data_IF_785360400320
#
_entry.id   IF_785360400320
#
_cell.length_a   1.000
_cell.length_b   1.000
_cell.length_c   1.000
_cell.angle_alpha   90.00
_cell.angle_beta   90.00
_cell.angle_gamma   90.00
#
_symmetry.space_group_name_H-M   'P 1'
#
loop_
_entity.id
_entity.type
_entity.pdbx_description
1 polymer ?
#
# COMPACT_ATOMS: atom_id res chain seq x y z
N UNK A 1 -5.91 -40.06 -9.64
CA UNK A 1 -5.38 -38.80 -8.43
C UNK A 1 -6.06 -37.13 -9.16
N UNK A 2 -6.86 -36.64 -8.48
CA UNK A 2 -7.15 -35.35 -9.08
C UNK A 2 -6.06 -34.16 -8.86
N UNK A 3 -5.30 -33.64 -9.56
CA UNK A 3 -4.45 -32.34 -9.82
C UNK A 3 -4.81 -31.92 -8.56
N UNK A 4 -4.93 -31.31 -7.50
CA UNK A 4 -5.08 -30.46 -6.89
C UNK A 4 -4.03 -28.94 -7.31
N UNK A 5 -4.72 -28.32 -8.43
CA UNK A 5 -4.28 -27.28 -9.05
C UNK A 5 -3.64 -26.22 -7.63
N UNK A 6 -2.31 -25.55 -7.76
CA UNK A 6 -2.21 -24.62 -6.69
C UNK A 6 -3.37 -23.44 -6.50
N UNK A 7 -3.78 -23.02 -5.47
CA UNK A 7 -4.81 -22.15 -5.37
C UNK A 7 -3.95 -20.63 -5.08
N UNK A 8 -4.54 -19.92 -6.08
CA UNK A 8 -3.22 -18.55 -6.14
C UNK A 8 -3.95 -17.65 -4.58
N UNK A 9 -3.36 -17.52 -3.91
CA UNK A 9 -3.90 -16.64 -2.80
C UNK A 9 -4.75 -15.28 -3.28
N UNK A 10 -5.96 -14.73 -2.47
CA UNK A 10 -6.39 -13.63 -2.82
C UNK A 10 -6.13 -12.77 -2.26
N UNK A 11 -6.07 -11.26 -2.50
CA UNK A 11 -6.13 -10.44 -1.88
C UNK A 11 -7.11 -9.52 -2.04
N UNK A 12 -7.84 -9.01 -0.85
CA UNK A 12 -9.03 -8.21 -0.78
C UNK A 12 -8.43 -6.79 -0.83
N UNK A 13 -8.99 -5.95 -1.81
CA UNK A 13 -8.10 -4.16 -1.66
C UNK A 13 -9.42 -3.52 -1.65
N UNK A 14 -9.32 -2.55 -0.56
CA UNK A 14 -9.97 -1.06 -0.83
C UNK A 14 -9.36 -0.11 -0.90
N UNK A 15 -9.34 0.91 -2.08
CA UNK A 15 -8.99 1.93 -2.19
C UNK A 15 -9.30 2.70 -3.29
N UNK A 16 -9.23 3.97 -3.72
CA UNK A 16 -9.34 4.90 -4.43
C UNK A 16 -8.71 4.90 -6.22
N UNK A 17 -9.58 4.86 -7.01
CA UNK A 17 -9.12 4.65 -8.62
C UNK A 17 -8.87 5.79 -9.09
N UNK A 18 -7.02 5.52 -9.34
CA UNK A 18 -6.36 6.69 -10.07
C UNK A 18 -6.05 6.44 -11.73
N UNK A 19 -6.88 7.28 -12.25
CA UNK A 19 -6.98 7.17 -13.69
C UNK A 19 -5.74 7.35 -14.30
N UNK A 20 -4.34 7.85 -13.62
CA UNK A 20 -3.03 7.54 -14.08
C UNK A 20 -2.40 6.52 -14.41
N UNK A 21 -2.81 5.72 -13.08
CA UNK A 21 -2.65 4.04 -13.72
C UNK A 21 -1.23 4.69 -12.23
N UNK A 22 -0.68 5.67 -11.89
CA UNK A 22 0.67 5.94 -11.01
C UNK A 22 -0.42 5.33 -9.50
N UNK A 23 -1.44 5.50 -8.86
CA UNK A 23 -0.87 4.92 -7.59
C UNK A 23 -3.04 3.86 -7.00
N UNK A 24 -3.33 3.85 -6.49
CA UNK A 24 -4.57 3.49 -6.32
C UNK A 24 -4.58 1.80 -6.86
N UNK A 25 -6.13 1.71 -6.78
CA UNK A 25 -5.98 -0.13 -6.96
C UNK A 25 -5.31 -0.69 -8.22
N UNK A 26 -4.65 0.07 -9.16
CA UNK A 26 -4.24 -0.07 -10.53
C UNK A 26 -3.00 -0.42 -9.72
N UNK A 27 -2.19 0.18 -9.01
CA UNK A 27 -0.65 0.42 -8.10
C UNK A 27 -0.92 -1.32 -7.75
N UNK A 28 -2.33 -1.40 -6.80
CA UNK A 28 -2.25 -2.57 -5.90
C UNK A 28 -2.38 -3.85 -6.58
N UNK A 29 -3.07 -3.43 -7.44
CA UNK A 29 -2.93 -4.52 -8.82
C UNK A 29 -2.00 -5.37 -9.17
N UNK A 30 -1.04 -4.76 -10.24
CA UNK A 30 0.50 -5.00 -10.33
C UNK A 30 0.96 -5.12 -9.44
N UNK A 31 1.10 -4.52 -7.91
CA UNK A 31 2.58 -5.06 -6.97
C UNK A 31 1.76 -6.31 -6.69
N UNK A 32 0.51 -6.99 -6.02
CA UNK A 32 -0.31 -8.13 -5.65
C UNK A 32 0.21 -9.26 -6.77
N UNK A 33 -0.13 -8.79 -7.85
CA UNK A 33 0.27 -9.82 -8.95
C UNK A 33 1.78 -10.11 -9.10
N UNK A 34 2.63 -9.29 -9.03
CA UNK A 34 4.41 -9.32 -9.15
C UNK A 34 4.90 -10.12 -7.86
N UNK A 35 3.90 -10.50 -7.06
CA UNK A 35 3.87 -11.31 -5.53
C UNK A 35 3.28 -12.24 -5.79
N UNK A 36 2.58 -12.64 -6.94
CA UNK A 36 2.35 -14.14 -7.36
C UNK A 36 0.50 -14.12 -6.93
N UNK A 37 0.05 -13.41 -6.32
CA UNK A 37 -1.34 -13.23 -5.79
C UNK A 37 -2.36 -13.12 -7.18
N UNK A 38 -3.13 -13.25 -6.25
CA UNK A 38 -4.59 -12.89 -7.03
C UNK A 38 -5.43 -11.20 -6.57
N UNK A 39 -5.40 -10.30 -7.23
CA UNK A 39 -6.21 -9.12 -6.39
C UNK A 39 -7.48 -8.72 -6.70
N UNK A 40 -8.27 -8.73 -6.17
CA UNK A 40 -9.56 -8.40 -6.05
C UNK A 40 -9.85 -6.78 -5.67
N UNK A 41 -11.26 -6.15 -5.85
CA UNK A 41 -10.88 -4.62 -5.73
C UNK A 41 -12.08 -4.20 -5.56
N UNK A 42 -12.27 -3.23 -4.75
CA UNK A 42 -13.25 -2.57 -4.21
C UNK A 42 -13.13 -1.05 -4.08
N UNK A 43 -13.59 -0.40 -5.06
CA UNK A 43 -13.24 0.89 -4.96
C UNK A 43 -14.41 2.04 -4.11
N UNK A 44 -13.36 2.71 -3.24
CA UNK A 44 -13.40 3.33 -2.26
C UNK A 44 -13.99 5.07 -2.46
N UNK A 45 -12.89 5.55 -3.82
CA UNK A 45 -13.22 6.71 -4.45
C UNK A 45 -12.58 6.79 -5.90
N UNK A 46 -12.80 7.38 -6.49
CA UNK A 46 -13.09 7.73 -7.49
C UNK A 46 -12.02 9.19 -7.89
N UNK A 47 -11.13 9.42 -8.70
CA UNK A 47 -10.70 10.60 -8.62
C UNK A 47 -10.25 11.70 -9.92
N UNK A 48 -10.14 12.63 -10.01
CA UNK A 48 -9.52 13.62 -11.20
C UNK A 48 -8.72 13.74 -10.58
N UNK A 49 -7.60 13.24 -11.32
CA UNK A 49 -6.13 13.34 -10.98
C UNK A 49 -4.78 13.12 -12.18
N UNK A 50 -3.49 13.47 -12.25
CA UNK A 50 -2.70 13.28 -13.53
C UNK A 50 -1.72 12.97 -12.17
N UNK A 51 -0.34 12.84 -13.37
CA UNK A 51 0.71 12.47 -12.64
C UNK A 51 1.35 13.74 -11.48
N UNK A 52 0.69 14.59 -11.27
CA UNK A 52 1.07 15.94 -11.00
C UNK A 52 0.46 16.64 -9.34
N UNK A 53 -0.58 16.07 -9.39
CA UNK A 53 -1.42 16.53 -8.73
C UNK A 53 -3.23 15.48 -8.59
N UNK A 54 -4.13 15.58 -7.24
CA UNK A 54 -5.13 15.32 -7.30
C UNK A 54 -5.95 16.48 -7.03
N UNK A 55 -6.60 16.60 -8.22
CA UNK A 55 -7.86 18.02 -8.38
C UNK A 55 -9.22 18.03 -7.65
N UNK A 56 -9.59 16.67 -7.78
CA UNK A 56 -10.75 16.36 -6.52
C UNK A 56 -11.10 14.85 -6.67
N UNK A 57 -11.64 14.01 -5.87
CA UNK A 57 -12.60 13.07 -5.74
C UNK A 57 -13.62 12.45 -5.32
N UNK A 58 -14.64 11.62 -5.32
CA UNK A 58 -15.69 11.22 -4.85
C UNK A 58 -15.61 10.14 -4.64
N UNK A 59 -16.82 9.62 -3.01
CA UNK A 59 -16.61 8.95 -2.15
C UNK A 59 -17.39 7.91 -3.02
N UNK A 60 -16.92 6.95 -3.27
CA UNK A 60 -18.46 5.83 -3.69
C UNK A 60 -19.12 5.53 -2.62
N UNK A 61 -20.42 5.26 -2.60
CA UNK A 61 -21.72 4.95 -1.91
C UNK A 61 -21.34 3.94 -0.95
N UNK A 62 -21.26 3.77 0.45
CA UNK A 62 -21.07 2.95 1.34
C UNK A 62 -21.20 1.49 1.69
N UNK A 63 -23.14 1.56 0.75
CA UNK A 63 -23.22 0.16 0.76
C UNK A 63 -22.77 -0.42 -0.61
N UNK A 64 -22.85 0.03 -1.65
CA UNK A 64 -22.05 -0.28 -3.00
C UNK A 64 -20.30 -1.00 -2.48
N UNK A 65 -20.18 0.00 -1.55
CA UNK A 65 -18.80 -0.44 -0.84
C UNK A 65 -18.73 -1.92 -0.30
N UNK A 66 -19.46 -2.19 0.76
CA UNK A 66 -20.03 -3.36 1.49
C UNK A 66 -20.61 -4.18 0.50
N UNK A 67 -21.47 -4.24 -0.31
CA UNK A 67 -21.79 -5.52 -0.93
C UNK A 67 -20.90 -5.82 -1.94
N UNK A 68 -19.79 -5.30 -2.53
CA UNK A 68 -19.04 -5.72 -3.07
C UNK A 68 -18.01 -6.40 -2.71
N UNK A 69 -17.59 -5.91 -1.33
CA UNK A 69 -16.82 -6.58 -0.29
C UNK A 69 -17.42 -8.07 0.23
N UNK A 70 -18.50 -8.21 0.55
CA UNK A 70 -18.76 -9.54 0.71
C UNK A 70 -19.38 -10.10 -0.13
N UNK A 71 -19.50 -10.02 -1.67
CA UNK A 71 -19.43 -10.45 -2.47
C UNK A 71 -18.58 -11.52 -2.57
N UNK A 72 -17.01 -10.85 -2.95
CA UNK A 72 -15.73 -11.43 -3.03
C UNK A 72 -15.84 -12.23 -1.65
N UNK A 73 -15.61 -11.60 -0.56
CA UNK A 73 -15.42 -12.53 0.78
C UNK A 73 -16.28 -13.95 0.82
N UNK A 74 -17.59 -13.81 0.18
CA UNK A 74 -18.22 -14.98 0.76
C UNK A 74 -18.06 -16.10 -0.71
N UNK A 75 -17.20 -15.54 -1.80
CA UNK A 75 -17.34 -16.48 -3.34
C UNK A 75 -15.84 -16.88 -2.74
N UNK A 76 -14.62 -16.55 -2.60
CA UNK A 76 -13.53 -16.34 -2.54
C UNK A 76 -12.58 -16.77 -1.45
N UNK A 77 -11.43 -17.42 -1.00
CA UNK A 77 -11.07 -17.37 0.02
C UNK A 77 -10.02 -16.28 0.28
N UNK A 78 -10.30 -15.34 0.44
CA UNK A 78 -9.16 -14.06 0.85
C UNK A 78 -8.39 -14.17 2.18
N UNK A 79 -7.18 -14.37 1.71
CA UNK A 79 -6.30 -14.37 2.72
C UNK A 79 -5.58 -13.40 3.25
N UNK A 80 -5.80 -11.70 2.33
CA UNK A 80 -5.07 -10.98 3.24
C UNK A 80 -5.69 -9.36 3.07
N UNK A 81 -5.87 -8.61 3.19
CA UNK A 81 -6.70 -7.17 2.90
C UNK A 81 -5.74 -6.14 2.87
N UNK A 82 -5.65 -5.52 1.93
CA UNK A 82 -5.03 -3.90 2.03
C UNK A 82 -5.97 -2.99 2.12
N UNK A 83 -5.70 -1.89 2.18
CA UNK A 83 -6.76 -0.95 2.82
C UNK A 83 -5.65 0.20 2.21
N UNK A 84 -5.95 0.92 1.36
CA UNK A 84 -5.51 2.72 0.94
C UNK A 84 -6.21 3.60 1.87
N UNK A 85 -6.54 4.58 0.16
CA UNK A 85 -7.37 5.60 0.22
C UNK A 85 -8.86 5.06 0.47
N UNK A 86 -9.39 5.47 1.49
CA UNK A 86 -11.03 5.12 1.99
C UNK A 86 -12.02 5.94 1.27
N UNK A 87 -11.88 7.30 1.53
CA UNK A 87 -13.05 8.29 0.74
C UNK A 87 -13.69 9.22 1.63
N UNK A 88 -14.52 8.14 2.68
CA UNK A 88 -15.19 8.85 3.60
C UNK A 88 -15.14 8.18 4.76
N UNK A 89 -16.21 8.49 5.76
CA UNK A 89 -16.13 8.25 7.27
C UNK A 89 -17.28 6.79 7.17
N UNK A 90 -18.18 7.26 6.08
CA UNK A 90 -18.90 6.15 6.18
C UNK A 90 -18.27 4.45 5.96
N UNK A 91 -17.50 5.05 4.34
CA UNK A 91 -16.76 4.44 4.37
C UNK A 91 -15.70 3.37 5.50
N UNK A 92 -15.12 3.79 6.13
CA UNK A 92 -14.33 3.85 7.19
C UNK A 92 -15.16 2.70 8.54
N UNK A 93 -16.20 3.11 8.72
CA UNK A 93 -17.43 2.24 9.10
C UNK A 93 -17.81 1.02 8.80
N UNK A 94 -18.04 0.77 7.22
CA UNK A 94 -18.45 0.05 6.42
C UNK A 94 -17.37 -1.30 6.72
N UNK A 95 -15.91 -0.50 6.42
CA UNK A 95 -14.91 -1.11 5.66
C UNK A 95 -14.81 -2.11 7.65
N UNK A 96 -14.92 -0.95 8.85
CA UNK A 96 -14.56 -1.59 9.77
C UNK A 96 -15.63 -2.94 10.40
N UNK A 97 -16.91 -2.51 10.08
CA UNK A 97 -18.15 -3.87 10.26
C UNK A 97 -17.33 -4.96 9.21
N UNK A 98 -16.66 -4.86 7.83
CA UNK A 98 -16.65 -6.14 7.23
C UNK A 98 -14.73 -6.56 8.64
N UNK A 99 -14.34 -6.07 8.53
CA UNK A 99 -12.86 -6.59 9.33
C UNK A 99 -13.55 -7.19 10.73
N UNK A 100 -14.32 -6.88 11.57
CA UNK A 100 -14.64 -7.51 12.81
C UNK A 100 -15.70 -8.42 12.18
N UNK A 101 -16.33 -8.48 11.56
CA UNK A 101 -17.06 -10.23 10.51
C UNK A 101 -15.23 -11.30 10.20
N UNK A 102 -14.19 -10.82 9.62
CA UNK A 102 -13.44 -12.07 9.77
C UNK A 102 -11.99 -11.26 10.67
N UNK A 103 -12.04 -11.26 11.71
CA UNK A 103 -10.75 -11.04 12.40
C UNK A 103 -9.76 -11.89 11.74
N UNK A 104 -9.86 -13.04 11.36
CA UNK A 104 -8.14 -13.75 11.21
C UNK A 104 -7.74 -13.38 9.62
N UNK A 105 -7.99 -12.48 8.73
CA UNK A 105 -7.64 -12.23 7.71
C UNK A 105 -6.91 -10.82 7.94
N UNK A 106 -5.84 -11.27 7.87
CA UNK A 106 -4.29 -10.14 8.11
C UNK A 106 -4.97 -9.01 7.43
N UNK A 107 -4.23 -7.76 8.08
CA UNK A 107 -4.86 -6.42 7.18
C UNK A 107 -3.54 -5.44 7.14
N UNK A 108 -3.36 -5.03 6.08
CA UNK A 108 -2.58 -4.07 5.82
C UNK A 108 -3.28 -2.67 5.59
N UNK A 109 -2.68 -1.79 6.33
CA UNK A 109 -3.80 -0.63 6.22
C UNK A 109 -2.35 0.46 5.62
N UNK A 110 -2.87 1.51 4.88
CA UNK A 110 -1.82 2.50 4.52
C UNK A 110 -2.55 3.83 3.93
N UNK A 111 -1.99 4.15 5.51
CA UNK A 111 -3.44 5.48 5.73
C UNK A 111 -3.27 6.57 5.11
N UNK A 112 -3.45 6.90 4.20
CA UNK A 112 -3.43 7.63 3.12
C UNK A 112 -4.47 8.93 3.58
N UNK A 113 -3.35 10.16 3.74
CA UNK A 113 -4.27 11.36 4.38
C UNK A 113 -3.93 12.38 3.24
N UNK A 114 -3.17 11.97 2.76
CA UNK A 114 -2.80 13.30 1.56
C UNK A 114 -2.54 12.68 0.31
N UNK A 115 -2.45 13.54 -0.74
CA UNK A 115 -2.09 12.69 -2.02
C UNK A 115 -0.36 12.76 -2.33
N UNK A 116 0.39 11.80 -2.98
CA UNK A 116 1.74 11.60 -3.08
C UNK A 116 2.57 12.55 -3.14
N UNK A 117 1.84 13.60 -3.56
CA UNK A 117 2.58 15.34 -4.15
C UNK A 117 2.61 16.35 -2.06
N UNK A 118 1.70 15.80 -1.13
CA UNK A 118 1.42 16.66 -0.64
C UNK A 118 0.48 17.54 -0.33
N UNK A 119 -0.06 18.06 -1.72
CA UNK A 119 -0.64 19.18 -2.00
C UNK A 119 -1.91 19.17 -1.83
N UNK A 120 -2.63 17.95 -2.16
CA UNK A 120 -4.14 17.71 -1.64
C UNK A 120 -4.70 16.92 -0.32
N UNK A 121 -5.04 17.48 0.68
CA UNK A 121 -5.84 16.93 1.31
C UNK A 121 -6.98 15.31 1.17
N UNK A 122 -6.82 14.19 1.36
CA UNK A 122 -7.55 13.46 1.21
C UNK A 122 -8.33 13.06 2.28
N UNK A 123 -7.99 13.29 3.62
CA UNK A 123 -8.82 12.69 4.51
C UNK A 123 -8.84 14.21 5.56
N UNK A 124 -10.00 14.73 5.93
CA UNK A 124 -10.21 15.49 7.17
C UNK A 124 -10.19 14.86 8.60
N UNK A 125 -10.41 15.90 9.60
CA UNK A 125 -10.47 15.49 11.38
C UNK A 125 -10.99 14.50 11.49
N UNK A 126 -12.31 14.55 11.14
CA UNK A 126 -13.02 13.31 11.41
C UNK A 126 -13.16 12.04 10.70
N UNK A 127 -12.49 12.12 9.57
CA UNK A 127 -11.89 10.44 8.84
C UNK A 127 -10.74 10.01 9.95
N UNK A 128 -9.64 11.12 9.63
CA UNK A 128 -8.27 10.69 10.63
C UNK A 128 -9.11 10.06 11.66
N UNK A 129 -9.81 10.89 12.79
CA UNK A 129 -10.11 10.17 14.15
C UNK A 129 -10.99 8.82 13.63
N UNK A 130 -11.73 8.57 12.89
CA UNK A 130 -12.46 7.66 12.32
C UNK A 130 -11.33 6.15 11.93
N UNK A 131 -10.26 6.72 11.23
CA UNK A 131 -10.01 5.61 10.67
C UNK A 131 -9.21 5.24 12.17
N UNK A 132 -8.25 6.24 13.01
CA UNK A 132 -7.93 5.59 14.18
C UNK A 132 -8.37 4.99 15.41
N UNK A 133 -9.62 5.31 15.96
CA UNK A 133 -10.89 4.64 16.58
C UNK A 133 -11.13 3.34 16.02
N UNK A 134 -11.48 3.54 14.45
CA UNK A 134 -12.22 1.88 13.91
C UNK A 134 -10.91 0.46 13.16
N UNK A 135 -10.19 1.74 12.10
CA UNK A 135 -9.41 1.21 11.37
C UNK A 135 -7.95 0.67 12.63
N UNK A 136 -7.20 1.47 12.58
CA UNK A 136 -6.10 0.88 13.44
C UNK A 136 -5.92 -0.30 14.59
N UNK A 137 -7.05 -0.35 15.36
CA UNK A 137 -6.70 -1.28 15.97
C UNK A 137 -7.26 -2.96 15.52
N UNK A 138 -7.47 -3.12 14.22
CA UNK A 138 -7.99 -4.12 12.86
C UNK A 138 -6.50 -4.19 12.15
N UNK A 139 -6.04 -3.35 12.51
CA UNK A 139 -4.72 -3.55 11.67
C UNK A 139 -3.45 -4.78 11.87
N UNK A 140 -3.18 -5.36 11.36
CA UNK A 140 -1.67 -5.82 11.48
C UNK A 140 -0.53 -5.06 11.06
N UNK A 141 -0.59 -4.72 9.84
CA UNK A 141 0.70 -3.57 9.91
C UNK A 141 0.24 -2.67 8.80
N UNK A 142 0.15 -1.92 10.26
CA UNK A 142 0.12 0.02 9.58
C UNK A 142 1.99 0.36 9.04
N UNK A 143 1.13 1.22 7.63
CA UNK A 143 2.46 1.59 6.95
C UNK A 143 2.37 3.37 6.56
N UNK A 144 2.24 3.65 7.74
CA UNK A 144 2.54 5.69 7.42
C UNK A 144 3.54 6.00 7.23
N UNK A 145 3.79 7.36 6.14
CA UNK A 145 4.98 7.87 5.78
C UNK A 145 4.91 8.71 7.43
N UNK A 146 6.47 9.67 7.77
CA UNK A 146 6.70 10.28 8.66
C UNK A 146 5.51 11.82 8.59
N UNK A 147 5.35 11.65 7.78
CA UNK A 147 4.19 12.99 7.27
C UNK A 147 3.34 12.56 8.38
N UNK A 148 2.02 11.56 8.04
CA UNK A 148 1.26 11.33 8.14
C UNK A 148 1.61 10.09 9.69
N UNK A 149 2.88 9.91 10.04
CA UNK A 149 2.82 9.54 11.71
C UNK A 149 2.74 10.55 12.18
N UNK A 150 3.12 12.20 11.60
CA UNK A 150 3.32 13.24 12.83
C UNK A 150 1.55 13.87 12.80
N UNK A 151 0.90 13.32 11.90
CA UNK A 151 -0.22 14.07 11.82
C UNK A 151 -1.40 13.40 12.82
N UNK A 152 -0.88 11.69 12.88
CA UNK A 152 -1.98 10.47 13.46
C UNK A 152 -1.08 11.04 15.33
N UNK A 153 0.26 11.09 15.23
CA UNK A 153 1.00 11.32 16.74
C UNK A 153 1.37 12.67 16.77
N UNK A 154 0.28 14.12 17.19
CA UNK A 154 1.13 14.95 16.93
C UNK A 154 2.21 15.43 18.50
N UNK A 155 1.68 14.89 19.57
CA UNK A 155 2.10 14.90 20.87
C UNK A 155 3.92 14.50 20.78
N UNK A 156 3.86 13.54 19.99
CA UNK A 156 5.36 13.20 19.86
C UNK A 156 6.47 13.84 19.52
N UNK A 157 7.56 13.69 20.32
CA UNK A 157 8.49 15.04 19.85
C UNK A 157 9.96 14.42 18.39
N UNK A 158 9.79 13.02 18.24
CA UNK A 158 10.17 12.00 16.94
C UNK A 158 9.73 11.44 17.21
N UNK A 159 10.07 10.86 15.90
CA UNK A 159 9.68 9.95 14.98
C UNK A 159 8.90 8.76 15.86
N UNK A 160 10.49 8.30 16.94
CA UNK A 160 10.14 6.96 17.86
C UNK A 160 8.70 7.13 19.05
N UNK A 161 8.99 8.86 19.24
CA UNK A 161 7.74 9.05 20.22
C UNK A 161 6.26 9.07 19.18
N UNK A 162 6.38 9.53 18.34
CA UNK A 162 5.29 9.26 17.53
C UNK A 162 4.72 7.89 17.31
N UNK A 163 5.46 6.91 16.31
CA UNK A 163 5.35 5.59 16.50
C UNK A 163 5.02 4.70 17.50
N UNK A 164 5.31 5.09 18.91
CA UNK A 164 4.93 4.43 20.77
C UNK A 164 3.85 4.86 20.73
N UNK A 165 3.31 6.35 20.65
CA UNK A 165 2.03 6.87 20.91
C UNK A 165 0.85 6.28 19.45
N UNK A 166 1.62 5.67 18.01
CA UNK A 166 0.92 5.65 17.70
C UNK A 166 0.46 3.80 17.66
N UNK A 167 1.21 3.34 17.96
CA UNK A 167 1.09 1.66 18.73
C UNK A 167 0.16 1.74 19.69
N UNK A 168 -0.20 2.95 20.21
CA UNK A 168 -0.99 2.67 21.49
C UNK A 168 -2.48 2.63 20.79
N UNK A 169 -2.77 2.85 19.81
CA UNK A 169 -3.85 2.59 19.04
C UNK A 169 -4.91 1.38 18.74
N UNK A 170 -3.51 -0.01 18.51
CA UNK A 170 -3.72 -1.32 18.98
C UNK A 170 -3.16 -2.17 17.66
N UNK A 171 -2.80 -1.49 16.70
CA UNK A 171 -2.19 -2.30 15.31
C UNK A 171 -1.07 -2.86 16.07
N UNK A 172 -0.70 -4.20 15.57
CA UNK A 172 0.32 -4.65 15.79
C UNK A 172 1.43 -4.71 15.42
N UNK A 173 2.10 -4.15 14.45
CA UNK A 173 3.05 -3.98 13.46
C UNK A 173 2.90 -2.06 12.90
N UNK A 174 3.51 -1.88 12.87
CA UNK A 174 3.72 -0.24 12.37
C UNK A 174 5.17 0.00 11.45
N UNK A 175 5.05 -0.01 10.19
CA UNK A 175 5.82 0.50 9.96
C UNK A 175 6.14 1.70 9.18
N UNK A 176 6.91 2.49 9.27
CA UNK A 176 7.22 4.09 9.52
C UNK A 176 8.00 4.25 8.27
N UNK A 177 7.76 5.43 6.88
CA UNK A 177 8.18 4.64 6.15
C UNK A 177 9.30 6.34 5.91
N UNK A 178 10.36 6.62 5.69
CA UNK A 178 11.32 7.67 5.83
C UNK A 178 11.60 8.78 4.88
N UNK A 179 10.70 8.47 3.70
CA UNK A 179 10.99 9.07 2.46
C UNK A 179 10.70 10.27 2.30
N UNK A 180 10.01 11.40 3.32
CA UNK A 180 9.86 12.62 3.31
C UNK A 180 11.16 13.51 4.50
N UNK A 181 11.87 12.53 4.87
CA UNK A 181 12.94 12.89 6.22
C UNK A 181 14.15 13.41 5.45
N UNK A 182 14.79 14.45 5.48
CA UNK A 182 16.38 15.43 5.44
C UNK A 182 17.35 14.44 5.79
N UNK A 183 17.77 12.98 5.15
CA UNK A 183 18.60 12.38 4.91
C UNK A 183 19.17 12.02 4.14
N UNK A 184 20.56 11.55 4.04
CA UNK A 184 21.03 10.69 2.91
C UNK A 184 20.16 9.51 2.14
N UNK A 185 20.21 8.67 2.73
CA UNK A 185 19.14 7.11 2.72
C UNK A 185 17.95 7.47 3.30
N UNK A 186 16.80 6.81 2.22
CA UNK A 186 15.48 6.40 2.51
C UNK A 186 15.32 5.84 3.92
N UNK A 187 15.38 6.19 5.14
CA UNK A 187 15.06 5.02 6.57
C UNK A 187 14.06 4.51 6.90
N UNK A 188 13.51 3.86 6.96
CA UNK A 188 12.34 2.74 7.62
C UNK A 188 12.33 2.08 8.42
N UNK A 189 11.59 2.38 9.27
CA UNK A 189 11.62 1.39 10.57
C UNK A 189 10.28 0.78 10.78
N UNK A 190 10.68 -0.37 10.95
CA UNK A 190 9.33 -1.68 11.99
C UNK A 190 9.53 -1.48 13.43
N UNK A 191 8.35 -1.51 13.82
CA UNK A 191 7.71 -1.64 15.26
C UNK A 191 7.18 -2.54 15.63
N UNK A 192 7.10 -3.51 16.69
CA UNK A 192 5.95 -4.11 17.30
C UNK A 192 6.40 -4.15 18.73
N UNK A 193 5.15 -4.17 19.62
CA UNK A 193 4.89 -4.24 20.81
C UNK A 193 5.92 -3.44 21.50
N UNK A 194 5.82 -1.78 21.10
CA UNK A 194 6.68 -0.85 22.07
C UNK A 194 8.29 -1.01 21.36
N UNK A 195 8.53 -1.40 20.54
CA UNK A 195 9.95 -1.77 20.14
C UNK A 195 10.24 -1.57 19.02
N UNK A 196 11.12 -0.85 18.80
CA UNK A 196 12.00 -0.69 16.90
C UNK A 196 12.35 -2.54 17.22
N UNK A 197 11.67 -2.95 16.31
CA UNK A 197 12.25 -4.32 15.65
C UNK A 197 13.57 -4.28 14.36
N UNK A 198 13.25 -3.17 13.72
CA UNK A 198 14.59 -3.43 12.80
C UNK A 198 14.47 -1.50 11.67
N UNK A 199 15.72 -1.49 10.67
CA UNK A 199 15.88 -0.11 10.78
C UNK A 199 16.35 -0.53 9.23
N UNK A 200 15.77 -0.01 8.24
CA UNK A 200 16.36 -0.76 6.98
C UNK A 200 16.66 0.65 5.90
N UNK A 201 17.50 0.57 5.41
CA UNK A 201 18.43 1.64 4.85
C UNK A 201 18.53 1.62 3.52
N UNK A 202 17.89 2.26 2.11
CA UNK A 202 17.81 2.55 1.07
C UNK A 202 18.16 3.55 0.56
N UNK A 203 19.43 3.73 -0.82
CA UNK A 203 19.72 4.48 -1.31
C UNK A 203 18.17 5.91 -1.62
N UNK A 204 18.60 6.89 -1.89
CA UNK A 204 17.57 8.09 -1.65
C UNK A 204 17.39 8.22 -3.46
N UNK A 205 17.30 7.96 -4.25
CA UNK A 205 16.55 7.93 -5.15
C UNK A 205 16.42 9.29 -5.71
N UNK A 206 16.79 9.57 -7.05
CA UNK A 206 16.26 11.33 -7.57
C UNK A 206 14.79 11.16 -8.15
N UNK A 207 14.15 12.38 -8.32
CA UNK A 207 13.15 12.64 -8.31
C UNK A 207 11.64 12.47 -7.26
N UNK A 208 10.76 12.18 -7.62
CA UNK A 208 9.31 12.08 -7.00
C UNK A 208 8.60 11.29 -7.57
N UNK A 209 8.04 10.11 -6.56
CA UNK A 209 7.53 8.75 -7.08
C UNK A 209 5.97 8.95 -6.83
N UNK A 210 5.07 8.93 -7.88
CA UNK A 210 3.96 8.81 -7.55
C UNK A 210 3.28 6.99 -7.31
N UNK A 211 2.47 7.15 -5.85
CA UNK A 211 2.06 5.13 -5.62
C UNK A 211 3.72 4.46 -5.11
N UNK A 212 4.54 5.34 -4.91
CA UNK A 212 5.33 4.29 -3.66
C UNK A 212 5.18 3.96 -2.28
N UNK A 213 4.64 4.66 -1.61
CA UNK A 213 3.44 3.81 -0.87
C UNK A 213 2.64 2.89 -0.64
N UNK A 214 1.55 3.27 -1.66
CA UNK A 214 0.61 1.75 -2.32
C UNK A 214 1.50 0.48 -2.91
N UNK A 215 2.67 1.12 -3.50
CA UNK A 215 3.32 0.37 -4.23
C UNK A 215 4.06 -0.98 -3.16
N UNK A 216 4.55 -0.58 -1.84
CA UNK A 216 4.81 -1.28 -0.55
C UNK A 216 3.84 -2.13 -0.15
N UNK A 217 2.66 -1.19 0.20
CA UNK A 217 1.79 -1.42 1.07
C UNK A 217 1.13 -2.54 0.46
N UNK A 218 1.14 -2.65 -0.64
CA UNK A 218 0.25 -4.03 -1.49
C UNK A 218 1.27 -5.06 -1.62
N UNK A 219 2.20 -4.49 -1.75
CA UNK A 219 3.60 -5.51 -2.04
C UNK A 219 3.36 -6.67 -0.69
N UNK A 220 3.36 -6.01 0.12
CA UNK A 220 3.32 -6.80 1.58
C UNK A 220 2.00 -7.30 1.72
N UNK A 221 1.04 -6.91 1.43
CA UNK A 221 -0.48 -7.84 1.77
C UNK A 221 -0.48 -9.08 0.54
N UNK A 222 0.46 -9.06 -0.22
CA UNK A 222 0.61 -10.41 -1.47
C UNK A 222 1.72 -11.33 -0.60
N UNK A 223 2.52 -10.63 0.20
CA UNK A 223 3.39 -11.73 0.58
C UNK A 223 2.44 -12.17 2.00
N UNK A 224 1.66 -11.24 2.72
CA UNK A 224 0.96 -11.72 3.61
C UNK A 224 -0.39 -13.00 3.14
N UNK A 225 -0.66 -12.85 2.40
CA UNK A 225 -1.55 -13.55 1.42
C UNK A 225 -0.75 -14.79 1.16
N UNK A 226 0.30 -15.36 0.95
CA UNK A 226 1.35 -16.23 0.64
C UNK A 226 1.60 -16.69 2.41
N UNK A 227 1.05 -16.17 3.07
CA UNK A 227 1.75 -16.53 4.77
C UNK A 227 2.80 -16.45 5.16
N UNK A 228 3.84 -15.01 4.71
CA UNK A 228 4.65 -14.83 4.92
C UNK A 228 5.02 -14.14 6.13
N UNK A 229 5.95 -14.83 7.57
CA UNK A 229 5.62 -13.91 8.73
C UNK A 229 6.65 -12.18 8.82
N UNK A 230 5.92 -11.67 9.20
CA UNK A 230 5.08 -9.93 8.83
C UNK A 230 7.10 -9.13 8.38
N UNK A 231 7.96 -9.86 9.46
CA UNK A 231 9.60 -9.29 9.06
C UNK A 231 10.00 -9.54 8.00
N UNK A 232 9.94 -10.85 7.51
CA UNK A 232 10.14 -11.10 6.03
C UNK A 232 9.71 -10.40 5.14
N UNK A 233 8.08 -10.33 5.15
CA UNK A 233 7.39 -9.74 4.37
C UNK A 233 7.72 -7.88 4.03
N UNK A 234 8.03 -7.51 5.13
CA UNK A 234 8.31 -5.72 4.97
C UNK A 234 9.61 -5.75 4.26
N UNK A 235 10.38 -6.55 4.58
CA UNK A 235 11.95 -6.59 3.98
C UNK A 235 11.95 -7.21 2.35
N UNK A 236 11.17 -8.57 1.81
CA UNK A 236 11.19 -8.66 0.65
C UNK A 236 10.22 -7.46 0.06
N UNK A 237 9.12 -6.66 0.26
CA UNK A 237 8.23 -6.12 -0.47
C UNK A 237 9.17 -4.50 -0.73
N UNK A 238 9.71 -4.04 0.55
CA UNK A 238 10.73 -3.17 0.28
C UNK A 238 12.04 -3.03 -0.83
N UNK A 239 12.24 -4.56 -1.00
CA UNK A 239 13.30 -4.68 -1.72
C UNK A 239 12.53 -4.60 -3.21
N UNK A 240 11.79 -5.20 -3.53
CA UNK A 240 10.86 -5.06 -4.55
C UNK A 240 10.00 -3.42 -4.98
N UNK A 241 9.61 -3.06 -3.92
CA UNK A 241 9.14 -1.29 -3.99
C UNK A 241 10.49 -0.66 -4.82
N UNK A 242 11.95 -0.78 -3.61
CA UNK A 242 13.01 0.06 -4.53
C UNK A 242 13.42 -0.23 -5.83
N UNK A 243 13.25 -1.41 -5.82
CA UNK A 243 13.29 -1.73 -7.66
C UNK A 243 12.69 -1.49 -8.66
N UNK A 244 11.43 -1.45 -8.49
CA UNK A 244 10.28 -0.93 -8.76
C UNK A 244 10.07 0.31 -9.35
N UNK A 245 10.52 1.07 -7.94
CA UNK A 245 11.34 3.08 -8.25
C UNK A 245 12.59 3.32 -8.72
N UNK A 246 13.53 2.27 -8.96
CA UNK A 246 14.35 2.58 -9.49
C UNK A 246 14.40 2.41 -11.27
N UNK A 247 13.20 1.70 -11.50
CA UNK A 247 12.79 1.37 -13.04
C UNK A 247 11.89 2.00 -13.30
N UNK A 248 11.75 3.09 -12.67
CA UNK A 248 10.76 3.59 -12.85
C UNK A 248 10.47 4.81 -13.96
N UNK A 249 9.71 5.14 -14.61
CA UNK A 249 9.31 5.85 -15.71
C UNK A 249 8.46 6.95 -15.55
N UNK A 250 8.86 7.99 -16.56
CA UNK A 250 8.01 8.94 -16.70
C UNK A 250 7.16 9.28 -18.16
N UNK A 251 5.59 9.62 -18.00
CA UNK A 251 4.94 9.46 -18.96
C UNK A 251 3.48 10.75 -18.88
N UNK A 252 3.92 11.83 -18.27
CA UNK A 252 3.28 12.35 -17.55
C UNK A 252 4.28 13.98 -17.20
N UNK A 253 3.87 15.05 -17.25
CA UNK A 253 4.60 15.86 -16.36
C UNK A 253 4.66 15.82 -15.02
N UNK A 254 4.24 15.36 -14.39
CA UNK A 254 4.28 15.10 -12.95
C UNK A 254 5.44 14.19 -12.39
N UNK A 255 5.12 13.62 -11.44
CA UNK A 255 6.20 12.43 -10.83
C UNK A 255 6.21 11.57 -11.86
N UNK A 256 7.33 10.66 -11.61
CA UNK A 256 7.73 8.85 -12.43
C UNK A 256 6.70 8.16 -11.49
N UNK A 257 6.61 7.11 -12.54
CA UNK A 257 5.60 5.95 -11.72
C UNK A 257 6.74 5.03 -11.45
N UNK A 258 6.53 4.24 -10.86
CA UNK A 258 7.42 2.64 -10.14
C UNK A 258 6.91 1.82 -11.01
N UNK A 259 7.83 1.18 -12.05
CA UNK A 259 7.93 -0.12 -13.03
C UNK A 259 7.63 -1.46 -12.20
N UNK A 260 6.07 -1.58 -11.58
CA UNK A 260 6.07 -2.89 -10.39
C UNK A 260 5.95 -3.75 -11.66
N UNK A 261 6.02 -4.20 -12.51
CA UNK A 261 6.34 -4.77 -13.38
C UNK A 261 7.41 -5.29 -14.49
N UNK A 262 8.80 -4.72 -13.46
CA UNK A 262 9.75 -4.59 -14.02
C UNK A 262 10.49 -6.10 -14.77
N UNK A 263 10.04 -6.87 -13.95
CA UNK A 263 10.53 -8.63 -13.63
C UNK A 263 10.51 -9.05 -15.31
N UNK A 264 9.20 -8.52 -16.05
CA UNK A 264 8.51 -9.29 -16.97
C UNK A 264 8.64 -8.34 -18.49
N UNK A 265 9.83 -7.20 -17.83
CA UNK A 265 10.87 -7.03 -19.02
C UNK A 265 11.98 -7.90 -19.36
N UNK A 266 11.79 -8.59 -20.41
CA UNK A 266 13.22 -9.42 -20.80
C UNK A 266 14.18 -8.85 -20.36
N UNK A 267 15.10 -9.40 -20.16
CA UNK A 267 17.05 -9.00 -20.45
C UNK A 267 17.34 -8.67 -22.17
N UNK A 268 17.69 -7.70 -22.56
CA UNK A 268 17.84 -7.58 -23.70
C UNK A 268 19.22 -7.79 -23.37
N UNK A 269 19.51 -9.26 -23.49
CA UNK A 269 20.83 -9.57 -23.87
C UNK A 269 21.01 -10.23 -24.57
N UNK A 270 21.71 -10.48 -25.56
CA UNK A 270 22.81 -11.38 -26.63
C UNK A 270 22.03 -12.17 -27.67
N UNK A 271 21.44 -11.65 -28.81
CA UNK A 271 20.86 -11.72 -29.93
C UNK A 271 21.73 -10.78 -30.73
N UNK A 272 23.29 -10.85 -31.02
CA UNK A 272 23.74 -10.27 -31.94
C UNK A 272 24.78 -10.82 -32.58
N UNK A 273 24.01 -12.62 -32.89
CA UNK A 273 25.21 -13.30 -33.74
C UNK A 273 24.21 -13.87 -34.37
N UNK A 274 23.70 -12.99 -35.83
CA UNK A 274 23.45 -13.55 -36.90
C UNK A 274 24.76 -12.40 -38.15
N UNK A 275 25.79 -13.25 -37.85
CA UNK A 275 26.99 -12.70 -39.26
C UNK A 275 26.41 -13.77 -40.40
N UNK A 276 25.83 -12.91 -41.16
CA UNK A 276 25.96 -13.75 -42.59
C UNK A 276 27.17 -13.39 -43.23
N UNK A 277 27.85 -14.15 -43.40
CA UNK A 277 28.76 -14.22 -44.57
C UNK A 277 28.49 -14.96 -45.52
N UNK A 278 28.30 -14.03 -46.57
CA UNK A 278 28.26 -14.21 -47.77
C UNK A 278 28.98 -12.80 -48.56
#
# INVERSE_FOLDING_TARGET
MTEVLPTVPVVLVFAGHDPSGGAGIQADIEAIVSMGCHATTVITALTVQDTAEVKRFVAVDSMLVMEQARAILEDMPVAAIKIGMVGSVENVEVIHSILMDYPQIPVVLDPVIASGSGATELADEEMIDAMMELLFPLTTLLTPNSLELRTFAPDGDNLDACAHELLESGCEYLLVTGTHENTPDVVNVLYNNFRRMDEFRWERLEGSYHGSGCTLASAIAGLFAQGMEPHTAVREAQEYAHEALKQGYRIGMGQRLPNRLFWAQGSESDDDTFKTDE
#
